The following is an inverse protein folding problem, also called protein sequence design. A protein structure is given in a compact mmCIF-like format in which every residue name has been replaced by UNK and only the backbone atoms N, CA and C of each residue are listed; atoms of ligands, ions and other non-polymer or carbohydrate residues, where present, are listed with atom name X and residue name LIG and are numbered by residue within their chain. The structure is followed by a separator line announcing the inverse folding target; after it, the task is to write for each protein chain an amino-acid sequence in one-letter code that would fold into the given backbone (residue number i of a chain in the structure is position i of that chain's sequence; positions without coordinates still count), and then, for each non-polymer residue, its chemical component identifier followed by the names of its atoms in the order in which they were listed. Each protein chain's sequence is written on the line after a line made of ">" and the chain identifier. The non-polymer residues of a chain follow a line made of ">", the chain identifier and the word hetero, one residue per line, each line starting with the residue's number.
data_IF_667613170291
#
_entry.id   IF_667613170291
#
_cell.length_a   1.000
_cell.length_b   1.000
_cell.length_c   1.000
_cell.angle_alpha   90.00
_cell.angle_beta   90.00
_cell.angle_gamma   90.00
#
_symmetry.space_group_name_H-M   'P 1'
#
loop_
_entity.id
_entity.type
_entity.pdbx_description
1 polymer ?
#
# COMPACT_ATOMS: atom_id res chain seq x y z
N UNK A 1 25.39 -9.48 17.19
CA UNK A 1 24.66 -10.45 16.16
C UNK A 1 23.79 -10.25 15.40
N UNK A 2 23.78 -10.61 14.18
CA UNK A 2 22.72 -10.45 13.11
C UNK A 2 21.74 -11.42 13.73
N UNK A 3 20.15 -10.50 13.83
CA UNK A 3 19.56 -11.26 14.16
C UNK A 3 18.45 -12.02 13.13
N UNK A 4 18.57 -13.00 12.56
CA UNK A 4 17.94 -13.40 11.61
C UNK A 4 16.38 -13.11 11.01
N UNK A 5 16.50 -12.05 9.99
CA UNK A 5 15.25 -11.51 10.08
C UNK A 5 14.27 -12.33 9.50
N UNK A 6 13.50 -12.89 10.48
CA UNK A 6 12.37 -14.05 9.69
C UNK A 6 11.56 -13.34 8.76
N UNK A 7 11.23 -13.62 7.03
CA UNK A 7 10.91 -12.79 6.23
C UNK A 7 9.33 -13.52 6.78
N UNK A 8 8.36 -12.69 5.81
CA UNK A 8 7.46 -12.92 5.30
C UNK A 8 6.60 -14.13 4.78
N UNK A 9 6.27 -15.51 5.53
CA UNK A 9 5.90 -16.63 4.47
C UNK A 9 5.40 -16.51 2.96
N UNK A 10 5.12 -14.91 3.04
CA UNK A 10 4.26 -14.93 1.49
C UNK A 10 5.45 -15.40 0.38
N UNK A 11 6.41 -14.86 0.62
CA UNK A 11 7.95 -15.24 -0.31
C UNK A 11 8.13 -16.91 -0.04
N UNK A 12 8.53 -17.41 1.11
CA UNK A 12 9.03 -18.28 0.65
C UNK A 12 8.05 -19.58 0.54
N UNK A 13 6.51 -19.48 -0.03
CA UNK A 13 5.68 -20.06 -0.45
C UNK A 13 6.24 -19.87 -1.79
N UNK A 14 6.55 -18.91 -2.53
CA UNK A 14 6.30 -18.89 -3.67
C UNK A 14 7.86 -19.67 -4.59
N UNK A 15 8.85 -18.79 -3.61
CA UNK A 15 10.47 -19.65 -3.82
C UNK A 15 10.14 -21.02 -4.16
N UNK A 16 9.43 -21.81 -3.19
CA UNK A 16 8.96 -23.32 -3.00
C UNK A 16 8.07 -23.41 -4.48
N UNK A 17 7.66 -22.86 -4.79
CA UNK A 17 6.50 -22.81 -6.21
C UNK A 17 7.28 -23.04 -7.42
N UNK A 18 8.73 -22.31 -7.54
CA UNK A 18 9.46 -22.02 -8.75
C UNK A 18 10.13 -22.95 -8.51
N UNK A 19 10.41 -24.01 -7.87
CA UNK A 19 10.76 -24.78 -8.00
C UNK A 19 10.30 -26.16 -8.60
N UNK A 20 8.75 -26.38 -8.61
CA UNK A 20 7.88 -27.05 -8.82
C UNK A 20 7.79 -27.13 -10.09
N UNK A 21 7.95 -28.17 -11.16
CA UNK A 21 7.71 -28.06 -12.69
C UNK A 21 6.51 -28.24 -13.04
N UNK A 22 5.24 -28.34 -12.10
CA UNK A 22 3.86 -27.80 -13.12
C UNK A 22 3.68 -26.89 -13.29
N UNK A 23 4.46 -26.16 -12.93
CA UNK A 23 4.28 -24.34 -12.75
C UNK A 23 4.69 -23.36 -13.73
N UNK A 24 4.89 -24.10 -14.87
CA UNK A 24 5.54 -23.57 -15.98
C UNK A 24 4.33 -23.90 -17.36
N UNK A 25 3.74 -24.88 -17.06
CA UNK A 25 2.18 -25.54 -17.97
C UNK A 25 1.50 -24.51 -17.26
N UNK A 26 1.07 -24.38 -16.06
CA UNK A 26 0.06 -23.41 -15.66
C UNK A 26 0.40 -21.68 -16.04
N UNK A 27 1.49 -21.40 -16.18
CA UNK A 27 1.69 -19.89 -16.81
C UNK A 27 1.30 -20.09 -18.57
N UNK A 28 1.84 -20.63 -19.28
CA UNK A 28 1.13 -20.76 -20.38
C UNK A 28 0.11 -21.08 -20.96
N UNK A 29 -0.84 -21.64 -19.95
CA UNK A 29 -2.09 -21.91 -19.69
C UNK A 29 -3.23 -20.83 -19.52
N UNK A 30 -2.08 -19.75 -18.93
CA UNK A 30 -3.22 -18.54 -18.52
C UNK A 30 -3.11 -17.27 -19.67
N UNK A 31 -1.68 -17.75 -20.20
CA UNK A 31 -1.60 -16.82 -21.58
C UNK A 31 -2.30 -17.03 -22.57
N UNK A 32 -3.03 -18.25 -22.65
CA UNK A 32 -4.05 -18.53 -23.38
C UNK A 32 -5.10 -18.08 -23.30
N UNK A 33 -5.65 -17.78 -22.32
CA UNK A 33 -6.88 -17.50 -21.80
C UNK A 33 -7.11 -16.19 -22.23
N UNK A 34 -6.35 -15.69 -21.56
CA UNK A 34 -6.04 -13.89 -21.66
C UNK A 34 -6.44 -13.90 -23.28
N UNK A 35 -5.81 -14.54 -24.40
CA UNK A 35 -5.97 -14.15 -25.73
C UNK A 35 -7.38 -14.02 -26.02
N UNK A 36 -7.67 -15.35 -25.27
CA UNK A 36 -9.12 -15.56 -25.94
C UNK A 36 -10.65 -14.63 -25.07
N UNK A 37 -9.68 -14.40 -24.01
CA UNK A 37 -10.83 -13.03 -23.25
C UNK A 37 -11.10 -12.08 -24.08
N UNK A 38 -9.78 -11.44 -25.07
CA UNK A 38 -10.11 -10.06 -25.60
C UNK A 38 -10.68 -9.93 -26.89
N UNK A 39 -10.40 -11.48 -27.41
CA UNK A 39 -11.76 -11.26 -28.60
C UNK A 39 -13.08 -11.21 -28.43
N UNK A 40 -13.45 -12.13 -27.69
CA UNK A 40 -14.87 -12.05 -26.80
C UNK A 40 -15.58 -11.08 -26.12
N UNK A 41 -14.69 -9.76 -26.30
CA UNK A 41 -15.25 -8.65 -25.71
C UNK A 41 -15.78 -7.00 -26.68
N UNK A 42 -14.85 -7.16 -27.81
CA UNK A 42 -15.68 -6.67 -29.35
C UNK A 42 -16.78 -6.96 -29.23
N UNK A 43 -17.76 -7.71 -29.18
CA UNK A 43 -19.23 -8.34 -29.77
C UNK A 43 -20.14 -7.38 -28.82
N UNK A 44 -19.72 -7.31 -27.64
CA UNK A 44 -20.83 -6.54 -26.79
C UNK A 44 -21.01 -5.07 -26.28
N UNK A 45 -20.46 -4.19 -27.43
CA UNK A 45 -20.06 -3.00 -27.18
C UNK A 45 -21.52 -1.89 -27.96
N UNK A 46 -22.32 -2.69 -28.20
CA UNK A 46 -23.87 -2.00 -28.45
C UNK A 46 -24.88 -2.83 -27.91
N UNK A 47 -25.64 -1.87 -27.75
CA UNK A 47 -27.46 -1.55 -26.92
C UNK A 47 -27.00 -1.46 -25.05
N UNK A 48 -27.28 -0.14 -24.66
CA UNK A 48 -28.96 0.35 -24.11
C UNK A 48 -28.69 1.89 -23.02
N UNK A 49 -29.11 2.68 -23.63
CA UNK A 49 -29.15 3.58 -22.78
C UNK A 49 -30.38 3.38 -21.64
N UNK A 50 -30.98 3.65 -20.42
CA UNK A 50 -32.13 3.71 -20.11
C UNK A 50 -31.69 4.53 -18.47
N UNK A 51 -32.22 5.56 -18.08
CA UNK A 51 -32.35 6.88 -17.05
C UNK A 51 -32.88 6.04 -15.75
N UNK A 52 -33.32 5.99 -14.38
CA UNK A 52 -33.79 6.16 -13.54
C UNK A 52 -33.43 6.94 -12.31
N UNK A 53 -34.60 7.65 -12.09
CA UNK A 53 -34.47 8.94 -10.94
C UNK A 53 -33.73 8.07 -9.51
N UNK A 54 -33.39 9.14 -8.59
CA UNK A 54 -33.01 8.99 -7.09
C UNK A 54 -33.94 9.18 -6.46
N UNK A 55 -34.29 8.36 -5.48
CA UNK A 55 -35.72 8.70 -3.83
C UNK A 55 -35.14 9.51 -3.41
N UNK A 56 -35.73 10.63 -2.90
CA UNK A 56 -35.36 11.38 -2.03
C UNK A 56 -35.50 11.42 -0.29
N UNK A 57 -34.95 10.66 0.43
CA UNK A 57 -34.90 10.21 1.56
C UNK A 57 -34.03 9.65 2.19
N UNK A 58 -32.94 10.22 2.64
CA UNK A 58 -32.01 10.41 4.10
C UNK A 58 -31.37 11.44 4.23
N UNK A 59 -32.01 12.31 5.12
CA UNK A 59 -31.24 13.35 5.22
C UNK A 59 -31.18 13.42 6.61
N UNK A 60 -30.25 14.11 7.36
CA UNK A 60 -29.49 14.96 8.29
C UNK A 60 -29.55 13.86 9.49
N UNK A 61 -28.70 13.83 10.32
CA UNK A 61 -28.22 15.25 11.72
C UNK A 61 -26.44 15.19 11.80
N UNK A 62 -25.81 16.12 12.50
CA UNK A 62 -26.26 17.29 12.56
C UNK A 62 -24.80 18.40 12.64
N UNK A 63 -25.36 19.53 12.48
CA UNK A 63 -24.93 21.06 12.21
C UNK A 63 -24.65 21.53 13.91
N UNK A 64 -23.45 22.28 13.92
CA UNK A 64 -23.36 23.48 14.49
C UNK A 64 -22.25 24.34 14.29
N UNK A 65 -22.36 25.30 13.44
CA UNK A 65 -22.18 26.70 13.59
C UNK A 65 -20.49 27.45 13.69
N UNK A 66 -20.44 28.25 12.59
CA UNK A 66 -20.58 29.46 12.44
C UNK A 66 -20.39 30.80 12.60
N UNK A 67 -18.95 31.60 11.99
CA UNK A 67 -19.02 32.83 12.38
C UNK A 67 -18.09 33.75 11.11
N UNK A 68 -18.96 34.11 10.47
CA UNK A 68 -18.44 35.25 8.73
C UNK A 68 -17.65 36.06 9.15
N UNK A 69 -16.31 36.27 7.73
CA UNK A 69 -16.47 37.96 7.18
C UNK A 69 -15.82 37.49 5.97
N UNK A 70 -16.28 38.41 5.29
CA UNK A 70 -16.54 38.97 4.07
C UNK A 70 -14.87 39.25 3.28
N UNK A 71 -14.11 39.30 2.31
CA UNK A 71 -13.13 39.61 1.80
C UNK A 71 -13.26 39.32 -0.34
N UNK A 72 -13.79 39.71 -1.36
CA UNK A 72 -13.86 39.62 -2.55
C UNK A 72 -12.53 39.38 -2.69
N UNK A 73 -11.95 38.35 -3.40
CA UNK A 73 -11.06 37.86 -4.16
C UNK A 73 -11.09 36.69 -5.51
N UNK A 74 -10.95 37.56 -6.68
CA UNK A 74 -11.01 36.39 -8.10
C UNK A 74 -9.66 35.35 -7.75
N UNK A 75 -9.71 34.05 -7.70
CA UNK A 75 -8.59 33.30 -7.79
C UNK A 75 -8.96 32.18 -8.20
N UNK A 76 -8.54 31.57 -9.50
CA UNK A 76 -8.76 30.03 -9.91
C UNK A 76 -8.32 29.44 -8.83
N UNK A 77 -9.23 28.78 -7.71
CA UNK A 77 -8.71 27.66 -6.81
C UNK A 77 -8.06 27.19 -7.92
N UNK A 78 -7.09 26.25 -7.54
CA UNK A 78 -6.41 25.02 -8.17
C UNK A 78 -7.23 23.77 -7.09
N UNK A 79 -8.56 23.41 -7.44
CA UNK A 79 -8.58 21.78 -7.00
C UNK A 79 -7.67 21.34 -6.23
N UNK A 80 -7.52 21.31 -5.06
CA UNK A 80 -6.25 20.56 -3.97
C UNK A 80 -7.24 19.12 -4.56
N UNK A 81 -5.63 18.84 -5.04
CA UNK A 81 -5.84 17.01 -5.69
C UNK A 81 -6.23 16.20 -4.43
N UNK A 82 -7.39 15.39 -4.40
CA UNK A 82 -8.05 14.33 -3.40
C UNK A 82 -6.58 13.24 -3.22
N UNK A 83 -6.68 13.01 -1.91
CA UNK A 83 -5.74 12.66 -1.02
C UNK A 83 -6.29 10.70 -1.77
N UNK A 84 -7.16 10.71 -1.84
CA UNK A 84 -7.91 9.63 -2.43
C UNK A 84 -7.62 9.25 -3.30
N UNK A 85 -7.08 7.73 -3.71
CA UNK A 85 -7.20 6.75 -5.27
C UNK A 85 -8.69 6.89 -5.72
N UNK A 86 -8.36 7.37 -6.65
CA UNK A 86 -10.11 6.65 -7.40
C UNK A 86 -9.91 5.24 -7.86
N UNK A 87 -11.06 4.29 -7.85
CA UNK A 87 -11.10 3.45 -8.49
C UNK A 87 -10.19 2.34 -9.30
N UNK A 88 -9.93 3.94 -10.62
CA UNK A 88 -8.87 3.31 -11.78
C UNK A 88 -7.72 3.64 -10.71
N UNK A 89 -7.30 4.71 -10.08
CA UNK A 89 -5.55 4.95 -9.50
C UNK A 89 -5.51 3.41 -8.69
N UNK A 90 -6.51 3.34 -7.96
CA UNK A 90 -6.21 2.06 -7.05
C UNK A 90 -5.83 0.60 -7.74
N UNK A 91 -6.38 0.40 -9.36
CA UNK A 91 -5.58 -0.42 -10.08
C UNK A 91 -4.70 -0.37 -11.09
N UNK A 92 -3.52 0.81 -10.63
CA UNK A 92 -2.47 1.02 -11.52
C UNK A 92 -1.43 0.05 -11.40
N UNK A 93 -0.67 -0.14 -12.52
CA UNK A 93 0.86 -1.44 -12.80
C UNK A 93 1.51 -1.18 -11.70
N UNK A 94 1.37 0.72 -11.08
CA UNK A 94 2.40 0.97 -10.35
C UNK A 94 2.01 0.58 -8.83
N UNK A 95 0.82 -0.41 -8.38
CA UNK A 95 0.71 -0.94 -7.18
C UNK A 95 0.11 -2.44 -7.29
N UNK A 96 0.74 -2.97 -8.37
CA UNK A 96 0.64 -4.67 -8.17
C UNK A 96 1.44 -5.16 -7.43
N UNK A 97 1.30 -6.48 -6.88
CA UNK A 97 1.65 -7.34 -5.97
C UNK A 97 2.69 -7.21 -6.36
N UNK A 98 4.06 -7.32 -5.75
CA UNK A 98 5.37 -7.78 -5.55
C UNK A 98 5.76 -9.36 -5.97
N UNK A 99 5.75 -9.44 -7.34
CA UNK A 99 6.56 -10.78 -7.72
C UNK A 99 7.55 -11.39 -7.24
N UNK A 100 8.24 -12.54 -6.90
CA UNK A 100 8.80 -13.20 -6.80
C UNK A 100 10.69 -13.03 -7.57
N UNK A 101 10.27 -12.52 -8.95
CA UNK A 101 11.15 -12.33 -9.73
C UNK A 101 11.22 -11.28 -9.67
N UNK A 102 11.12 -10.29 -8.66
CA UNK A 102 11.39 -9.14 -8.59
C UNK A 102 12.83 -8.49 -7.76
N UNK A 103 13.64 -8.25 -8.41
CA UNK A 103 15.57 -8.07 -7.75
C UNK A 103 15.24 -6.61 -7.72
N UNK A 104 14.25 -5.69 -7.46
CA UNK A 104 14.39 -4.21 -6.79
C UNK A 104 15.19 -4.04 -5.60
N UNK A 105 16.18 -3.42 -5.73
CA UNK A 105 16.56 -2.49 -4.45
C UNK A 105 16.97 -1.40 -3.93
N UNK A 106 15.93 -0.72 -3.65
CA UNK A 106 16.09 0.70 -3.55
C UNK A 106 17.26 1.08 -2.80
N UNK A 107 18.13 2.53 -3.66
CA UNK A 107 19.35 2.72 -2.78
C UNK A 107 19.18 2.77 -2.07
N UNK A 108 20.08 3.66 -1.06
CA UNK A 108 20.05 4.16 0.44
C UNK A 108 20.39 5.78 0.50
N UNK A 109 19.53 6.69 1.09
CA UNK A 109 19.29 7.44 0.77
C UNK A 109 20.44 8.02 2.06
N UNK A 110 20.54 9.67 2.29
CA UNK A 110 20.74 10.11 3.44
C UNK A 110 19.79 10.71 4.20
N UNK A 111 18.15 10.45 3.81
CA UNK A 111 17.09 11.05 4.49
C UNK A 111 16.41 10.36 5.85
N UNK A 112 17.46 9.07 5.72
CA UNK A 112 16.99 7.59 6.60
C UNK A 112 15.71 7.45 6.99
N UNK A 113 14.67 7.22 6.05
CA UNK A 113 13.26 6.75 6.10
C UNK A 113 13.66 5.24 6.40
N UNK A 114 12.51 5.11 7.34
CA UNK A 114 11.98 3.92 8.03
C UNK A 114 11.87 2.54 7.55
N UNK A 115 11.28 2.92 6.03
CA UNK A 115 11.25 2.05 5.09
C UNK A 115 12.38 1.24 4.53
N UNK A 116 13.39 2.15 4.28
CA UNK A 116 14.46 1.95 3.84
C UNK A 116 15.59 0.44 4.52
N UNK A 117 14.88 0.51 5.80
CA UNK A 117 15.90 -0.21 6.93
C UNK A 117 14.73 -1.89 6.57
N UNK A 118 13.79 -1.51 6.10
CA UNK A 118 13.26 -2.92 6.21
C UNK A 118 12.70 -3.14 4.86
N UNK A 119 13.51 -2.85 3.49
CA UNK A 119 12.67 -3.45 2.08
C UNK A 119 12.96 -4.79 1.71
N UNK A 120 13.41 -5.63 2.14
CA UNK A 120 13.55 -7.01 2.12
C UNK A 120 12.02 -7.74 2.31
N UNK A 121 11.36 -6.77 3.09
CA UNK A 121 10.07 -7.38 3.67
C UNK A 121 9.12 -6.19 3.15
N UNK A 122 8.44 -6.61 1.93
CA UNK A 122 7.23 -5.21 1.97
C UNK A 122 5.55 -5.08 2.94
N UNK A 123 5.82 -6.02 3.63
CA UNK A 123 4.72 -6.15 4.67
C UNK A 123 5.37 -5.18 5.64
N UNK A 124 6.40 -5.68 6.62
CA UNK A 124 7.13 -4.88 7.40
C UNK A 124 7.16 -3.09 6.78
N UNK A 125 7.16 -3.22 5.84
CA UNK A 125 7.55 -1.44 4.89
C UNK A 125 6.34 -1.11 4.97
N UNK A 126 4.88 -1.70 4.84
CA UNK A 126 3.35 -1.44 4.62
C UNK A 126 3.19 -1.05 6.39
N UNK A 127 3.72 -2.15 7.39
CA UNK A 127 3.03 -1.79 8.60
C UNK A 127 4.12 -0.52 9.12
N UNK A 128 5.12 0.21 8.70
CA UNK A 128 5.94 1.05 9.02
C UNK A 128 4.87 1.99 8.52
N UNK A 129 4.40 2.30 7.39
CA UNK A 129 3.76 3.26 6.06
C UNK A 129 2.46 3.17 7.74
N UNK A 130 1.90 2.66 7.84
CA UNK A 130 0.71 2.25 8.93
C UNK A 130 0.73 2.87 10.55
N UNK A 131 1.81 2.61 10.86
CA UNK A 131 2.43 3.38 12.21
C UNK A 131 2.38 4.80 12.14
N UNK A 132 3.20 5.34 10.64
CA UNK A 132 3.40 6.82 9.92
C UNK A 132 2.42 7.53 10.12
N UNK A 133 0.84 7.37 10.31
CA UNK A 133 0.20 8.01 10.31
C UNK A 133 -0.20 8.76 11.05
N UNK A 134 0.17 9.92 11.20
CA UNK A 134 -0.19 11.27 12.05
C UNK A 134 0.73 10.94 13.31
N UNK A 135 1.66 10.21 13.06
CA UNK A 135 3.02 10.38 13.67
C UNK A 135 4.26 10.81 13.13
N UNK A 136 5.25 10.65 14.32
CA UNK A 136 6.35 11.42 13.84
C UNK A 136 7.55 9.80 13.61
N UNK A 137 8.87 10.10 12.43
CA UNK A 137 9.37 8.85 12.27
C UNK A 137 10.46 8.74 13.66
N UNK A 138 10.58 9.76 14.66
CA UNK A 138 11.27 8.97 15.66
C UNK A 138 10.37 8.66 16.55
N UNK A 139 8.43 8.96 16.70
CA UNK A 139 8.29 8.05 17.94
C UNK A 139 8.16 6.29 17.30
N UNK A 140 7.69 6.28 15.90
CA UNK A 140 7.81 5.33 15.39
C UNK A 140 8.93 4.57 15.44
N UNK A 141 9.69 5.07 15.29
CA UNK A 141 11.12 3.95 15.48
C UNK A 141 11.59 3.64 16.81
N UNK A 142 10.69 4.43 17.89
CA UNK A 142 11.13 3.55 19.45
C UNK A 142 9.94 2.47 19.48
N UNK A 143 9.16 2.09 18.60
CA UNK A 143 8.63 0.70 18.57
C UNK A 143 8.31 -0.31 17.89
N UNK A 144 9.51 0.36 16.66
CA UNK A 144 9.51 -0.96 15.74
C UNK A 144 9.84 -2.06 15.80
N UNK A 145 11.51 -1.65 16.56
CA UNK A 145 11.79 -3.03 17.19
C UNK A 145 10.88 -3.99 17.77
N UNK A 146 10.41 -3.83 18.93
CA UNK A 146 9.45 -4.62 20.01
C UNK A 146 8.44 -4.93 18.85
N UNK A 147 7.89 -4.48 18.62
CA UNK A 147 7.03 -4.49 17.50
C UNK A 147 6.83 -5.88 16.41
N UNK A 148 8.12 -5.79 15.79
CA UNK A 148 9.18 -7.29 14.86
C UNK A 148 9.11 -7.52 15.68
N UNK A 149 9.73 -7.57 16.55
CA UNK A 149 10.19 -8.96 18.21
C UNK A 149 8.58 -9.52 18.69
N UNK A 150 7.59 -8.80 18.71
CA UNK A 150 6.25 -9.53 18.74
C UNK A 150 5.46 -10.20 17.73
N UNK A 151 5.72 -9.32 16.04
CA UNK A 151 4.83 -10.13 14.91
C UNK A 151 6.46 -10.07 14.09
N UNK A 152 6.97 -11.14 14.19
CA UNK A 152 7.92 -11.22 13.17
C UNK A 152 7.80 -10.98 11.57
N UNK A 153 6.22 -11.18 11.55
CA UNK A 153 6.03 -11.68 10.09
C UNK A 153 4.20 -11.39 9.88
N UNK A 154 3.83 -11.23 8.53
CA UNK A 154 2.58 -11.23 8.57
C UNK A 154 1.71 -12.07 9.01
N UNK A 155 1.96 -13.28 9.11
CA UNK A 155 1.63 -14.42 10.08
C UNK A 155 1.15 -14.85 11.00
N UNK A 156 2.23 -14.30 12.42
CA UNK A 156 2.32 -14.28 13.51
C UNK A 156 1.58 -13.12 14.11
N UNK A 157 1.72 -11.75 13.25
CA UNK A 157 1.25 -10.36 13.42
C UNK A 157 -0.87 -10.70 12.79
N UNK A 158 -1.29 -11.73 12.33
CA UNK A 158 -2.59 -12.20 11.90
C UNK A 158 -3.13 -12.95 13.17
N UNK A 159 -2.08 -13.70 13.86
CA UNK A 159 -3.09 -14.52 15.40
C UNK A 159 -2.38 -13.56 16.59
N UNK A 160 -1.55 -12.95 16.01
CA UNK A 160 -1.42 -12.29 17.68
C UNK A 160 -2.36 -11.41 18.31
N UNK A 161 -3.18 -11.36 19.50
CA UNK A 161 -4.10 -10.55 20.04
C UNK A 161 -3.98 -9.12 19.92
N UNK A 162 -4.78 -8.16 18.85
CA UNK A 162 -5.18 -6.84 18.88
C UNK A 162 -4.20 -6.35 20.09
N UNK A 163 -4.68 -6.82 21.79
CA UNK A 163 -4.16 -6.26 22.90
C UNK A 163 -2.86 -6.02 23.22
N UNK A 164 -1.89 -7.05 22.49
CA UNK A 164 -0.79 -7.46 22.79
C UNK A 164 0.40 -6.21 21.70
N UNK A 165 -0.45 -6.36 20.52
CA UNK A 165 -0.10 -5.15 19.48
C UNK A 165 -0.07 -3.25 20.09
N UNK A 166 -1.17 -3.17 20.64
CA UNK A 166 -1.75 -2.12 21.35
C UNK A 166 -0.60 -1.77 22.66
N UNK A 167 -0.48 -2.91 23.85
CA UNK A 167 0.45 -2.27 24.53
C UNK A 167 1.99 -1.61 23.94
N UNK A 168 2.47 -2.07 22.22
CA UNK A 168 3.88 -1.71 22.19
C UNK A 168 3.13 -0.24 21.32
N UNK A 169 2.35 -0.39 20.54
CA UNK A 169 2.53 0.85 20.02
C UNK A 169 1.47 2.24 20.30
N UNK A 170 0.95 1.87 22.04
CA UNK A 170 0.26 3.07 22.99
C UNK A 170 0.99 4.19 22.86
N UNK A 171 1.98 4.45 22.69
CA UNK A 171 2.95 5.72 22.75
C UNK A 171 2.73 6.82 21.59
N UNK A 172 2.15 5.79 20.16
CA UNK A 172 2.17 6.25 19.05
C UNK A 172 0.82 7.58 19.34
N UNK A 173 0.14 7.02 19.72
CA UNK A 173 -1.65 7.40 20.06
C UNK A 173 -2.10 6.23 18.72
N UNK A 174 -3.84 6.50 18.66
CA UNK A 174 -3.99 5.80 18.17
C UNK A 174 -4.54 4.33 17.78
N UNK A 175 -3.87 3.64 18.86
CA UNK A 175 -3.02 2.26 19.20
C UNK A 175 -3.82 1.26 18.44
N UNK A 176 -5.47 1.01 19.21
CA UNK A 176 -6.09 0.29 19.11
C UNK A 176 -7.10 0.34 17.95
N UNK A 177 -6.94 1.19 16.89
CA UNK A 177 -7.27 1.61 15.73
C UNK A 177 -6.75 1.30 14.69
N UNK A 178 -5.32 1.34 15.09
CA UNK A 178 -4.30 0.78 14.28
C UNK A 178 -3.84 -0.71 14.69
N UNK A 179 -3.87 -1.05 15.57
CA UNK A 179 -3.65 -2.72 16.50
C UNK A 179 -4.83 -3.43 15.53
N UNK A 180 -5.73 -3.24 15.33
CA UNK A 180 -6.57 -4.10 14.45
C UNK A 180 -6.56 -3.77 13.15
N UNK A 181 -6.23 -2.09 12.78
CA UNK A 181 -5.95 -2.25 11.29
C UNK A 181 -4.49 -3.39 10.78
N UNK A 182 -3.71 -3.22 11.48
CA UNK A 182 -2.32 -4.18 11.57
C UNK A 182 -2.86 -5.43 11.49
N UNK A 183 -3.53 -6.10 12.27
CA UNK A 183 -4.08 -7.73 12.27
C UNK A 183 -4.79 -7.83 11.10
N UNK A 184 -5.62 -7.34 10.81
CA UNK A 184 -6.51 -7.04 9.75
C UNK A 184 -5.80 -7.07 7.93
N UNK A 185 -4.85 -6.27 7.94
CA UNK A 185 -3.72 -5.94 6.87
C UNK A 185 -3.19 -7.03 6.70
N UNK A 186 -2.57 -8.07 7.82
CA UNK A 186 -1.72 -9.28 8.05
C UNK A 186 -2.41 -10.16 7.55
N UNK A 187 -3.97 -10.62 7.69
CA UNK A 187 -4.85 -11.63 7.17
C UNK A 187 -5.09 -11.81 5.56
N UNK A 188 -5.38 -10.19 5.36
CA UNK A 188 -5.72 -10.04 4.02
C UNK A 188 -4.06 -9.95 3.21
N UNK A 189 -3.44 -9.56 3.33
CA UNK A 189 -1.90 -9.89 3.14
C UNK A 189 -1.32 -10.88 2.67
N UNK A 190 -1.52 -11.97 3.64
CA UNK A 190 -1.23 -13.43 3.22
C UNK A 190 -2.47 -13.91 2.33
N UNK A 191 -3.28 -13.67 1.87
CA UNK A 191 -4.45 -14.17 0.56
C UNK A 191 -3.91 -14.25 -0.56
N UNK A 192 -4.24 -15.24 -1.52
CA UNK A 192 -3.77 -14.97 -2.38
C UNK A 192 -5.13 -14.05 -3.94
N UNK A 193 -6.04 -14.05 -3.35
CA UNK A 193 -6.98 -13.26 -3.93
C UNK A 193 -6.56 -11.60 -4.45
N UNK A 194 -6.04 -11.14 -3.87
CA UNK A 194 -5.40 -9.16 -4.10
C UNK A 194 -3.85 -9.90 -4.83
N UNK A 195 -4.65 -8.55 -5.87
CA UNK A 195 -3.67 -7.94 -7.39
C UNK A 195 -2.62 -6.98 -6.60
N UNK A 196 -3.64 -5.93 -6.24
CA UNK A 196 -3.02 -4.90 -6.00
C UNK A 196 -3.00 -4.27 -4.41
N UNK A 197 -1.88 -3.97 -4.14
CA UNK A 197 -1.66 -3.89 -2.52
C UNK A 197 -2.83 -2.29 -1.95
N UNK A 198 -3.23 -1.38 -2.81
CA UNK A 198 -4.22 -0.73 -2.36
C UNK A 198 -6.05 -1.55 -2.26
N UNK A 199 -5.96 -3.06 -2.64
CA UNK A 199 -7.07 -3.42 -1.82
C UNK A 199 -7.03 -4.09 -0.68
N UNK A 200 -5.72 -3.64 -0.34
CA UNK A 200 -5.95 -4.10 1.32
C UNK A 200 -5.88 -3.24 2.68
N UNK A 201 -6.59 -3.63 3.30
CA UNK A 201 -7.15 -2.99 4.75
C UNK A 201 -6.23 -1.97 5.03
N UNK A 202 -6.47 -0.51 5.06
CA UNK A 202 -5.79 0.41 5.89
C UNK A 202 -4.29 1.05 4.71
N UNK A 203 -4.64 0.44 3.26
CA UNK A 203 -3.26 0.94 2.51
C UNK A 203 -3.88 1.90 1.76
N UNK A 204 -3.65 3.23 2.14
CA UNK A 204 -3.72 4.74 1.26
C UNK A 204 -2.90 4.88 0.51
N UNK A 205 -3.10 6.18 -0.42
CA UNK A 205 -2.16 6.48 -1.31
C UNK A 205 -0.51 6.44 -0.94
N UNK A 206 -0.40 6.94 0.10
CA UNK A 206 1.05 7.35 1.34
C UNK A 206 1.89 5.69 0.93
N UNK A 207 1.09 4.43 1.41
CA UNK A 207 1.83 3.51 2.28
C UNK A 207 1.49 2.57 0.85
N UNK A 208 0.82 2.61 -0.33
CA UNK A 208 0.74 2.69 -1.67
C UNK A 208 2.04 3.13 -2.65
N UNK A 209 2.40 4.28 -2.69
CA UNK A 209 3.40 4.86 -3.26
C UNK A 209 4.71 4.71 -2.81
N UNK A 210 4.85 4.22 -1.16
CA UNK A 210 6.17 4.32 -0.74
C UNK A 210 6.51 2.19 -1.12
N UNK A 211 4.97 1.80 -1.29
CA UNK A 211 5.34 0.09 -1.99
C UNK A 211 5.90 0.14 -3.62
N UNK A 212 5.19 1.03 -4.32
CA UNK A 212 5.82 0.90 -5.11
C UNK A 212 7.37 1.33 -5.87
N UNK A 213 7.60 2.73 -4.24
CA UNK A 213 9.19 2.86 -4.45
C UNK A 213 9.79 2.24 -4.05
N UNK A 214 9.66 1.42 -2.84
CA UNK A 214 10.78 1.04 -2.09
C UNK A 214 10.43 -0.61 -2.00
N UNK A 215 9.78 -1.50 -2.68
CA UNK A 215 9.55 -2.95 -2.82
C UNK A 215 9.40 -3.68 -4.23
N UNK A 216 8.64 -2.77 -5.07
CA UNK A 216 8.69 -3.11 -6.57
C UNK A 216 9.57 -2.48 -7.83
N UNK A 217 10.21 -1.22 -7.48
CA UNK A 217 10.67 -0.45 -8.23
C UNK A 217 10.04 0.56 -9.23
N UNK A 218 8.96 0.12 -8.89
CA UNK A 218 7.89 0.88 -10.24
C UNK A 218 7.98 2.86 -9.18
N UNK A 219 8.60 2.97 -9.26
CA UNK A 219 8.90 4.90 -8.34
C UNK A 219 8.53 5.68 -9.35
N UNK A 220 8.82 5.75 -10.73
CA UNK A 220 8.76 6.26 -11.80
C UNK A 220 6.93 6.38 -12.16
N UNK A 221 6.49 5.22 -11.70
CA UNK A 221 4.77 5.39 -11.96
C UNK A 221 4.05 5.83 -11.15
N UNK A 222 4.64 6.15 -9.95
CA UNK A 222 4.29 7.34 -9.04
C UNK A 222 4.62 8.63 -8.42
N UNK A 223 3.69 9.07 -8.14
CA UNK A 223 3.67 10.92 -7.45
C UNK A 223 3.55 11.06 -6.61
N UNK A 224 4.56 10.65 -5.34
CA UNK A 224 4.05 10.81 -4.21
C UNK A 224 3.08 12.30 -3.90
N UNK A 225 2.76 12.05 -2.96
CA UNK A 225 1.98 13.60 -2.16
C UNK A 225 2.94 13.92 -0.34
N UNK A 226 3.50 12.69 -0.05
CA UNK A 226 4.12 13.01 1.17
C UNK A 226 5.35 13.12 0.63
N UNK A 227 5.63 14.42 2.10
CA UNK A 227 6.64 15.63 2.72
C UNK A 227 8.38 14.56 2.46
N UNK A 228 8.11 13.21 3.64
CA UNK A 228 9.64 12.70 3.67
C UNK A 228 9.67 11.51 1.91
N UNK A 229 8.54 10.95 1.44
CA UNK A 229 8.27 10.57 0.30
C UNK A 229 9.05 11.12 -0.64
N UNK A 230 8.33 12.21 -0.91
CA UNK A 230 8.91 13.31 -2.20
C UNK A 230 10.47 13.45 -1.99
N UNK A 231 11.34 13.58 -0.41
CA UNK A 231 12.90 13.95 -1.18
C UNK A 231 13.89 12.39 -1.41
N UNK A 232 13.04 11.05 -1.24
CA UNK A 232 13.23 9.96 -1.58
C UNK A 232 13.15 9.87 -3.17
N UNK A 233 11.97 10.13 -3.70
CA UNK A 233 11.40 10.15 -4.66
C UNK A 233 12.32 11.19 -5.68
N UNK A 234 12.92 12.30 -5.37
CA UNK A 234 13.68 13.50 -5.86
C UNK A 234 14.82 12.65 -6.00
N UNK A 235 15.66 11.83 -4.62
CA UNK A 235 16.76 11.55 -4.81
C UNK A 235 16.84 10.67 -6.16
N UNK A 236 15.68 9.74 -6.30
CA UNK A 236 16.09 8.60 -6.86
C UNK A 236 15.96 9.44 -8.60
N UNK A 237 14.98 10.28 -8.89
CA UNK A 237 15.12 10.83 -9.60
C UNK A 237 16.43 11.09 -10.43
N UNK A 238 17.57 11.66 -9.35
CA UNK A 238 18.62 12.56 -9.48
C UNK A 238 19.55 11.07 -10.05
N UNK A 239 19.86 9.86 -9.75
CA UNK A 239 20.29 9.08 -9.84
C UNK A 239 19.95 8.09 -10.90
N UNK A 240 18.84 7.83 -11.86
CA UNK A 240 18.46 7.38 -12.84
C UNK A 240 18.92 7.02 -13.32
N UNK A 241 19.81 7.39 -14.18
CA UNK A 241 21.00 6.82 -15.17
C UNK A 241 21.63 6.15 -14.61
N UNK A 242 22.08 5.91 -13.07
CA UNK A 242 23.07 4.37 -12.78
C UNK A 242 22.02 3.24 -12.00
N UNK A 243 20.71 3.63 -12.38
CA UNK A 243 19.83 2.75 -11.65
C UNK A 243 19.14 1.27 -12.76
N UNK A 244 20.19 1.29 -13.67
CA UNK A 244 20.09 -0.07 -15.05
C UNK A 244 20.57 -1.31 -14.74
#
# INVERSE_FOLDING_TARGET
>A
MAEERVISPYFEKYQRLKEDPETENLNKKNEALKVVGHLKKEEKRKKKKIAKKVSPYFEKSQEEEDVDSVVVGLGKEKKKKSILLSAAEKRSVAYERKCCDNTWKPPRSDFGLLQEDHVDDPWRVLVICMLLNRTTGIQAKQVISDLFNLCPNAKVASEVSSGEIEKIIQPLGLFRKRAVMIKRFSQEYLEESWTHVTQLHGIGKYAADAYAIFCTGKWDLVRPADHMLNYYWDFLSTITHTLN
#
